data_IF_888999212808
#
_entry.id   IF_888999212808
#
_cell.length_a   1.000
_cell.length_b   1.000
_cell.length_c   1.000
_cell.angle_alpha   90.00
_cell.angle_beta   90.00
_cell.angle_gamma   90.00
#
_symmetry.space_group_name_H-M   'P 1'
#
loop_
_entity.id
_entity.type
_entity.pdbx_description
1 polymer ?
#
# COMPACT_ATOMS: atom_id res chain seq x y z
N UNK A 1 -18.05 3.37 25.41
CA UNK A 1 -16.64 3.82 24.63
C UNK A 1 -16.24 3.24 25.31
N UNK A 2 -14.76 2.73 24.93
CA UNK A 2 -13.47 1.90 24.81
C UNK A 2 -12.47 2.97 24.81
N UNK A 3 -11.87 3.02 25.53
CA UNK A 3 -10.51 3.90 24.98
C UNK A 3 -9.47 2.79 24.70
N UNK A 4 -8.71 3.43 23.56
CA UNK A 4 -7.85 2.83 23.07
C UNK A 4 -6.41 3.53 22.62
N UNK A 5 -5.51 2.64 23.15
CA UNK A 5 -4.17 3.58 22.90
C UNK A 5 -3.43 2.76 21.68
N UNK A 6 -2.79 3.35 20.97
CA UNK A 6 -2.13 3.53 19.43
C UNK A 6 -0.82 4.45 19.78
N UNK A 7 -0.03 4.07 20.06
CA UNK A 7 1.41 4.76 20.07
C UNK A 7 0.91 6.15 20.85
N UNK A 8 1.26 7.17 20.79
CA UNK A 8 1.08 7.98 21.60
C UNK A 8 -0.45 8.72 21.37
N UNK A 9 -1.26 8.07 21.18
CA UNK A 9 -3.10 8.69 20.85
C UNK A 9 -3.79 7.69 21.58
N UNK A 10 -4.23 8.35 22.29
CA UNK A 10 -6.15 7.69 22.76
C UNK A 10 -7.17 8.10 22.48
N UNK A 11 -7.59 6.98 21.89
CA UNK A 11 -8.59 7.52 21.26
C UNK A 11 -9.98 6.83 21.46
N UNK A 12 -11.22 7.43 21.71
CA UNK A 12 -12.26 6.97 21.84
C UNK A 12 -12.92 6.54 20.68
N UNK A 13 -13.31 5.80 20.69
CA UNK A 13 -14.65 5.04 19.23
C UNK A 13 -15.89 4.59 19.35
N UNK A 14 -16.68 4.40 18.21
CA UNK A 14 -17.88 4.40 18.31
C UNK A 14 -17.65 2.63 17.79
N UNK A 15 -18.12 1.73 18.70
CA UNK A 15 -18.16 0.25 18.44
C UNK A 15 -19.37 0.33 17.92
N UNK A 16 -19.17 -0.35 16.57
CA UNK A 16 -20.42 -0.61 15.70
C UNK A 16 -21.43 -1.58 16.42
N UNK A 17 -22.66 -2.01 16.36
CA UNK A 17 -23.78 -3.09 16.85
C UNK A 17 -22.59 -4.09 16.49
N UNK A 18 -22.39 -5.36 17.35
CA UNK A 18 -22.09 -6.81 16.67
C UNK A 18 -20.33 -6.37 15.93
N UNK A 19 -19.61 -5.44 16.54
CA UNK A 19 -18.35 -5.47 15.91
C UNK A 19 -17.71 -6.31 17.11
N UNK A 20 -16.68 -6.95 17.11
CA UNK A 20 -15.68 -7.32 18.14
C UNK A 20 -14.47 -6.85 18.05
N UNK A 21 -13.92 -7.50 19.25
CA UNK A 21 -13.03 -6.20 19.24
C UNK A 21 -11.53 -6.87 18.79
N UNK A 22 -10.31 -5.97 18.70
CA UNK A 22 -9.06 -5.77 18.21
C UNK A 22 -8.71 -6.95 17.61
N UNK A 23 -9.18 -8.61 18.26
CA UNK A 23 -9.12 -9.69 17.53
C UNK A 23 -10.10 -10.37 15.94
N UNK A 24 -10.97 -9.39 15.74
CA UNK A 24 -11.72 -10.09 14.37
C UNK A 24 -11.66 -8.69 13.32
N UNK A 25 -11.64 -9.30 11.49
CA UNK A 25 -11.41 -8.37 10.56
C UNK A 25 -12.09 -7.24 10.64
N UNK A 26 -12.26 -6.54 9.40
CA UNK A 26 -12.96 -5.17 9.22
C UNK A 26 -14.13 -5.36 9.59
N UNK A 27 -14.66 -4.61 10.88
CA UNK A 27 -15.97 -4.62 11.29
C UNK A 27 -16.95 -3.91 10.19
N UNK A 28 -18.47 -3.60 10.20
CA UNK A 28 -19.16 -2.85 9.53
C UNK A 28 -19.09 -1.75 9.90
N UNK A 29 -18.86 -0.83 8.46
CA UNK A 29 -19.09 0.71 8.99
C UNK A 29 -19.93 1.57 9.70
N UNK A 30 -19.50 2.37 10.20
CA UNK A 30 -20.17 3.09 11.62
C UNK A 30 -19.71 4.23 11.34
N UNK A 31 -20.37 5.62 11.96
CA UNK A 31 -19.51 6.97 11.90
C UNK A 31 -18.83 6.71 13.09
N UNK A 32 -17.67 7.26 13.37
CA UNK A 32 -16.35 7.37 14.38
C UNK A 32 -16.11 5.78 14.88
N UNK A 33 -15.70 5.21 13.04
CA UNK A 33 -15.36 3.72 13.34
C UNK A 33 -13.60 3.52 13.40
N UNK A 34 -13.16 2.85 14.34
CA UNK A 34 -11.79 2.45 14.28
C UNK A 34 -11.62 0.75 13.84
N UNK A 35 -10.92 0.81 12.49
CA UNK A 35 -10.16 -0.11 11.92
C UNK A 35 -8.91 -0.63 12.93
N UNK A 36 -9.04 -1.86 13.24
CA UNK A 36 -7.74 -2.15 14.51
C UNK A 36 -6.69 -2.88 13.16
N UNK A 37 -7.34 -3.46 12.14
CA UNK A 37 -6.44 -3.95 11.41
C UNK A 37 -5.62 -3.22 10.17
N UNK A 38 -5.86 -1.39 10.54
CA UNK A 38 -5.20 -0.56 9.40
C UNK A 38 -4.05 -0.15 10.86
N UNK A 39 -3.41 -1.20 11.88
CA UNK A 39 -2.64 0.07 13.20
C UNK A 39 -1.02 -0.27 12.14
N UNK A 40 -0.86 -1.04 11.21
CA UNK A 40 0.28 -1.51 10.67
C UNK A 40 0.48 -0.32 9.43
N UNK A 41 -0.98 -0.28 8.30
CA UNK A 41 -0.80 1.32 7.62
C UNK A 41 -0.72 2.69 8.46
N UNK A 42 -1.27 2.62 9.71
CA UNK A 42 -0.71 3.97 10.34
C UNK A 42 0.56 4.01 11.00
N UNK A 43 1.41 3.03 11.50
CA UNK A 43 2.59 3.08 11.53
C UNK A 43 3.62 3.32 10.27
N UNK A 44 3.20 2.65 9.71
CA UNK A 44 4.09 2.84 8.18
C UNK A 44 3.99 4.43 7.87
N UNK A 45 2.67 5.15 8.04
CA UNK A 45 2.40 6.89 7.35
C UNK A 45 3.02 7.20 8.31
N UNK A 46 2.40 7.02 9.42
CA UNK A 46 3.38 7.84 10.57
C UNK A 46 5.24 7.39 10.31
N UNK A 47 5.64 6.34 9.99
CA UNK A 47 7.08 5.97 10.07
C UNK A 47 7.57 6.90 8.80
N UNK A 48 6.79 7.01 7.63
CA UNK A 48 7.16 7.61 6.36
C UNK A 48 7.36 9.29 6.89
N UNK A 49 5.92 9.63 7.70
CA UNK A 49 5.98 11.38 7.51
C UNK A 49 7.55 11.38 8.63
N UNK A 50 7.57 10.39 9.57
CA UNK A 50 8.80 10.70 10.59
C UNK A 50 10.48 10.73 9.83
N UNK A 51 10.58 10.32 8.16
CA UNK A 51 11.57 9.81 7.28
C UNK A 51 11.40 11.65 6.38
N UNK A 52 10.45 11.34 5.76
CA UNK A 52 10.27 12.58 5.06
C UNK A 52 10.14 14.21 5.39
N UNK A 53 9.92 13.93 6.81
CA UNK A 53 9.59 15.43 7.48
C UNK A 53 8.62 16.45 6.59
N UNK A 54 7.54 16.42 6.28
CA UNK A 54 6.60 17.07 5.87
C UNK A 54 6.24 18.51 6.62
N UNK A 55 6.22 19.21 5.66
CA UNK A 55 5.34 20.94 6.39
C UNK A 55 4.13 20.89 6.85
N UNK A 56 3.08 20.12 5.95
CA UNK A 56 2.13 20.34 6.06
C UNK A 56 1.31 18.54 5.73
N UNK A 57 0.61 18.18 6.41
CA UNK A 57 -0.25 16.70 6.28
C UNK A 57 -1.29 16.75 6.20
N UNK A 58 -2.21 16.01 5.65
CA UNK A 58 -3.69 16.18 5.64
C UNK A 58 -3.87 14.27 5.41
N UNK A 59 -4.63 14.03 6.64
CA UNK A 59 -5.63 13.17 7.09
C UNK A 59 -6.72 13.07 6.46
N UNK A 60 -6.95 12.53 5.21
CA UNK A 60 -8.42 12.96 3.96
C UNK A 60 -9.69 12.65 4.32
N UNK A 61 -9.63 11.68 5.73
CA UNK A 61 -10.31 10.89 5.95
C UNK A 61 -10.75 9.97 7.55
N UNK A 62 -11.06 11.51 8.21
CA UNK A 62 -10.22 11.37 9.76
C UNK A 62 -10.89 10.17 10.75
N UNK A 63 -12.61 10.26 10.01
CA UNK A 63 -13.29 8.80 11.31
C UNK A 63 -13.00 9.41 12.63
N UNK A 64 -12.08 9.02 12.84
CA UNK A 64 -11.50 8.94 14.97
C UNK A 64 -10.72 9.98 14.88
N UNK A 65 -9.41 10.13 14.21
CA UNK A 65 -8.85 11.38 13.76
C UNK A 65 -7.45 10.71 14.10
N UNK A 66 -7.79 9.78 14.82
CA UNK A 66 -6.15 8.81 15.22
C UNK A 66 -4.98 9.13 14.20
N UNK A 67 -5.01 9.35 12.83
CA UNK A 67 -3.73 9.28 11.62
C UNK A 67 -3.07 10.39 12.07
N UNK A 68 -3.92 11.54 12.33
CA UNK A 68 -3.84 12.75 12.40
C UNK A 68 -3.04 13.43 13.38
N UNK A 69 -3.52 12.84 14.76
CA UNK A 69 -2.92 13.23 16.07
C UNK A 69 -1.76 11.96 16.35
N UNK A 70 -1.89 11.19 16.05
CA UNK A 70 -0.44 10.33 15.69
C UNK A 70 0.65 11.04 14.74
N UNK A 71 0.28 11.52 13.91
CA UNK A 71 1.82 12.03 13.33
C UNK A 71 1.82 13.64 13.58
N UNK A 72 0.91 14.24 14.50
CA UNK A 72 1.19 15.31 15.32
C UNK A 72 1.69 15.03 16.46
N UNK A 73 1.15 14.19 17.33
CA UNK A 73 1.76 13.81 18.52
C UNK A 73 3.52 13.37 18.53
N UNK A 74 3.75 12.34 17.76
CA UNK A 74 4.94 11.24 17.31
C UNK A 74 5.77 12.00 16.70
N UNK A 75 5.88 12.99 15.87
CA UNK A 75 6.89 13.57 14.96
C UNK A 75 6.36 15.04 14.76
N UNK A 76 6.06 16.04 15.39
CA UNK A 76 5.67 17.76 15.29
C UNK A 76 5.19 17.80 13.94
N UNK A 77 4.36 17.02 12.77
CA UNK A 77 4.06 17.72 11.79
C UNK A 77 3.00 18.48 12.44
N UNK A 78 2.44 19.34 11.11
CA UNK A 78 1.26 20.48 11.53
C UNK A 78 0.24 19.49 10.44
N UNK A 79 -0.72 18.75 10.80
CA UNK A 79 -2.10 17.88 10.70
C UNK A 79 -3.02 18.61 10.60
N UNK A 80 -3.73 18.39 8.70
CA UNK A 80 -5.14 18.91 9.05
C UNK A 80 -6.06 17.65 8.51
N UNK A 81 -7.19 18.03 9.48
CA UNK A 81 -8.23 17.08 8.71
C UNK A 81 -9.49 17.05 8.54
N UNK A 82 -9.72 16.33 7.20
CA UNK A 82 -11.31 16.50 6.19
C UNK A 82 -11.63 15.20 6.82
N UNK A 83 -13.19 15.39 7.35
CA UNK A 83 -14.29 14.29 7.92
C UNK A 83 -15.53 14.96 7.11
N UNK A 84 -16.42 14.30 6.58
CA UNK A 84 -17.80 14.99 5.96
C UNK A 84 -19.07 13.94 6.72
N UNK A 85 -18.99 13.52 8.05
CA UNK A 85 -19.41 12.84 8.53
C UNK A 85 -19.43 13.69 10.04
N UNK A 86 -20.67 14.44 10.17
CA UNK A 86 -20.81 15.72 11.52
C UNK A 86 -20.47 14.68 12.98
N UNK A 87 -20.63 13.68 12.93
CA UNK A 87 -20.48 12.67 14.04
C UNK A 87 -19.10 12.40 14.07
N UNK A 88 -18.27 11.72 13.00
CA UNK A 88 -17.17 11.40 13.14
C UNK A 88 -16.20 12.91 13.43
N UNK A 89 -16.52 13.92 12.93
CA UNK A 89 -16.01 15.20 13.14
C UNK A 89 -16.13 15.46 14.31
N UNK A 90 -17.50 15.26 15.23
CA UNK A 90 -17.30 15.46 16.63
C UNK A 90 -16.20 14.96 17.42
N UNK A 91 -16.35 13.42 17.15
CA UNK A 91 -15.73 12.55 17.80
C UNK A 91 -13.92 12.95 17.47
N UNK A 92 -13.67 13.16 16.34
CA UNK A 92 -12.07 13.78 15.88
C UNK A 92 -11.77 15.04 17.25
N UNK A 93 -12.86 16.05 17.55
CA UNK A 93 -12.73 16.85 18.61
C UNK A 93 -12.51 16.39 19.65
N UNK A 94 -13.49 15.67 20.31
CA UNK A 94 -13.22 14.95 21.59
C UNK A 94 -12.12 14.42 21.48
N UNK A 95 -11.49 13.65 20.84
CA UNK A 95 -10.15 12.77 20.82
C UNK A 95 -8.85 13.81 20.61
N UNK A 96 -9.18 14.88 19.87
CA UNK A 96 -7.93 15.76 19.79
C UNK A 96 -7.87 16.71 21.15
N UNK A 97 -8.53 16.97 22.09
CA UNK A 97 -9.24 17.80 23.02
C UNK A 97 -8.59 16.23 24.24
N UNK A 98 -9.28 15.79 24.17
CA UNK A 98 -8.31 14.42 25.36
C UNK A 98 -7.09 14.30 24.94
N UNK A 99 -6.24 14.42 24.10
CA UNK A 99 -5.00 14.27 23.15
C UNK A 99 -3.91 15.44 23.69
N UNK A 100 -4.72 16.94 23.93
CA UNK A 100 -4.25 17.82 23.97
C UNK A 100 -3.56 18.23 22.34
N UNK A 101 -4.18 18.05 21.18
CA UNK A 101 -3.38 17.75 20.12
C UNK A 101 -4.48 19.20 19.46
N UNK A 102 -3.47 19.75 18.69
CA UNK A 102 -3.63 21.02 17.67
C UNK A 102 -3.71 20.91 16.60
N UNK A 103 -4.57 19.53 16.24
CA UNK A 103 -4.60 19.50 14.88
C UNK A 103 -5.67 20.50 14.09
N UNK A 104 -5.59 20.64 12.94
CA UNK A 104 -7.00 21.33 12.56
C UNK A 104 -7.79 20.66 11.72
N UNK A 105 -8.84 20.57 12.24
CA UNK A 105 -10.71 19.70 12.10
C UNK A 105 -11.30 20.47 11.26
N UNK A 106 -11.77 19.79 9.44
CA UNK A 106 -13.02 20.63 9.18
C UNK A 106 -13.69 19.42 8.79
N UNK A 107 -14.94 19.92 9.16
CA UNK A 107 -16.44 19.11 8.64
C UNK A 107 -16.52 19.27 7.33
N UNK A 108 -15.65 18.54 6.33
CA UNK A 108 -15.82 19.68 5.24
C UNK A 108 -15.19 17.89 4.05
N UNK A 109 -15.77 17.69 2.85
CA UNK A 109 -15.55 16.80 2.04
C UNK A 109 -13.74 16.85 1.31
N UNK A 110 -13.08 16.05 1.27
CA UNK A 110 -11.70 16.03 0.77
C UNK A 110 -11.32 16.71 -0.17
N UNK A 111 -12.25 17.02 -1.05
CA UNK A 111 -12.01 17.70 -2.47
C UNK A 111 -11.91 19.41 -1.78
N UNK A 112 -12.75 19.41 -1.33
CA UNK A 112 -12.84 20.79 -0.34
C UNK A 112 -11.39 21.12 0.27
N UNK A 113 -11.01 20.12 1.64
CA UNK A 113 -9.97 20.85 2.34
C UNK A 113 -8.79 20.62 1.10
N UNK A 114 -8.88 19.81 0.04
CA UNK A 114 -7.74 19.03 -0.59
C UNK A 114 -7.16 20.79 -1.94
N UNK A 115 -8.23 21.06 -2.04
CA UNK A 115 -8.43 22.72 -2.40
C UNK A 115 -7.76 24.14 -1.67
N UNK A 116 -8.11 23.77 -0.37
CA UNK A 116 -7.83 24.93 0.01
C UNK A 116 -6.23 25.31 0.68
N UNK A 117 -5.75 24.42 0.60
CA UNK A 117 -4.08 24.11 0.88
C UNK A 117 -3.09 23.60 0.30
N UNK A 118 -1.77 23.82 0.37
CA UNK A 118 -0.70 23.58 -0.52
C UNK A 118 -0.53 22.32 0.70
N UNK A 119 -0.07 21.02 0.25
CA UNK A 119 -0.36 19.71 1.13
C UNK A 119 1.01 19.30 1.25
N UNK A 120 2.49 18.92 1.67
CA UNK A 120 3.77 18.24 1.04
C UNK A 120 3.18 16.21 1.38
N UNK A 121 2.24 16.35 2.27
CA UNK A 121 1.54 15.07 2.20
C UNK A 121 0.04 14.75 2.27
N UNK A 122 -0.43 14.05 1.27
CA UNK A 122 -1.56 13.87 1.51
C UNK A 122 -2.04 12.23 1.74
N UNK A 123 -3.01 11.90 2.40
CA UNK A 123 -3.40 10.97 2.99
C UNK A 123 -4.70 10.37 2.89
N UNK A 124 -5.22 9.44 1.45
CA UNK A 124 -6.10 9.42 0.89
C UNK A 124 -6.61 7.27 1.72
N UNK A 125 -7.34 7.45 2.66
CA UNK A 125 -7.74 6.61 3.24
C UNK A 125 -9.37 6.12 3.11
N UNK A 126 -10.44 6.22 1.92
CA UNK A 126 -11.51 6.06 1.74
C UNK A 126 -11.81 4.89 2.15
N UNK A 127 -12.94 4.62 2.70
CA UNK A 127 -13.73 3.13 2.25
C UNK A 127 -13.95 2.62 0.57
N UNK A 128 -13.59 1.87 0.29
CA UNK A 128 -13.29 1.03 -1.25
C UNK A 128 -12.47 1.55 -1.79
N UNK A 129 -12.33 2.45 -3.00
CA UNK A 129 -11.77 2.30 -3.52
C UNK A 129 -11.24 3.89 -3.69
N UNK A 130 -9.89 3.84 -3.93
CA UNK A 130 -9.24 5.33 -4.15
C UNK A 130 -9.52 6.24 -5.27
N UNK A 131 -10.30 5.72 -6.81
CA UNK A 131 -10.29 5.85 -7.78
C UNK A 131 -11.26 7.50 -7.95
N UNK A 132 -12.08 7.80 -7.07
CA UNK A 132 -12.45 9.38 -7.46
C UNK A 132 -11.05 10.16 -6.83
N UNK A 133 -10.82 9.88 -6.19
CA UNK A 133 -9.71 11.09 -5.53
C UNK A 133 -8.15 11.17 -5.85
N UNK A 134 -8.05 10.08 -6.86
CA UNK A 134 -6.64 9.94 -7.77
C UNK A 134 -6.49 11.16 -8.44
N UNK A 135 -6.99 11.93 -9.13
CA UNK A 135 -6.59 13.34 -9.45
C UNK A 135 -7.02 14.53 -9.00
N UNK A 136 -7.97 14.38 -8.23
CA UNK A 136 -7.45 15.45 -6.91
C UNK A 136 -6.64 15.56 -6.11
N UNK A 137 -6.07 14.26 -5.64
CA UNK A 137 -5.08 14.22 -4.73
C UNK A 137 -4.07 14.81 -5.69
N UNK A 138 -3.44 14.04 -6.93
CA UNK A 138 -2.57 14.77 -7.85
C UNK A 138 -2.32 16.12 -7.99
N UNK A 139 -3.61 16.92 -8.16
CA UNK A 139 -3.61 18.05 -8.83
C UNK A 139 -2.93 19.36 -7.63
N UNK A 140 -3.57 18.87 -6.27
CA UNK A 140 -3.28 19.56 -5.28
C UNK A 140 -1.91 19.08 -4.54
N UNK A 141 -1.25 18.25 -4.71
CA UNK A 141 0.20 18.16 -3.79
C UNK A 141 1.07 19.11 -4.21
N UNK A 142 1.84 19.38 -2.90
CA UNK A 142 3.16 20.11 -3.68
C UNK A 142 3.71 19.58 -4.33
N UNK A 143 4.46 19.87 -5.42
CA UNK A 143 5.71 19.07 -6.32
C UNK A 143 6.78 18.93 -5.32
N UNK A 144 7.33 17.89 -5.75
CA UNK A 144 7.56 16.81 -4.90
C UNK A 144 7.19 16.35 -3.58
N UNK A 145 6.27 16.51 -3.72
CA UNK A 145 4.82 16.54 -2.61
C UNK A 145 4.65 14.52 -2.40
N UNK A 146 4.19 13.92 -1.66
CA UNK A 146 3.76 12.51 -1.16
C UNK A 146 2.06 12.45 -1.01
N UNK A 147 1.88 11.49 -1.71
CA UNK A 147 0.33 10.83 -1.73
C UNK A 147 0.35 9.40 -1.00
N UNK A 148 -0.09 9.11 0.13
CA UNK A 148 -0.46 7.63 0.28
C UNK A 148 -1.86 7.52 0.02
N UNK A 149 -1.97 6.26 -0.90
CA UNK A 149 -3.08 5.84 -1.26
C UNK A 149 -3.68 4.46 -0.62
N UNK A 150 -4.36 4.39 0.35
CA UNK A 150 -5.19 3.26 0.68
C UNK A 150 -6.64 2.51 -0.05
N UNK A 151 -6.46 1.51 -0.98
CA UNK A 151 -7.42 0.69 -1.67
C UNK A 151 -8.34 -0.41 -0.59
N UNK A 152 -9.21 -0.02 -0.81
CA UNK A 152 -10.00 -2.12 0.02
C UNK A 152 -10.70 -2.83 -0.90
N UNK A 153 -10.97 -2.02 -2.17
CA UNK A 153 -11.76 -2.83 -3.23
C UNK A 153 -10.49 -4.01 -4.18
N UNK A 154 -9.94 -4.74 -3.05
CA UNK A 154 -9.13 -5.44 -3.60
C UNK A 154 -9.39 -6.58 -4.53
N UNK A 155 -11.05 -7.31 -4.44
CA UNK A 155 -11.21 -7.94 -5.33
C UNK A 155 -11.52 -7.47 -6.75
N UNK A 156 -11.65 -6.42 -7.25
CA UNK A 156 -11.29 -5.37 -8.39
C UNK A 156 -9.96 -5.35 -8.55
N UNK A 157 -9.13 -4.65 -7.74
CA UNK A 157 -7.69 -4.67 -7.84
C UNK A 157 -7.13 -5.59 -8.45
N UNK A 158 -7.25 -7.05 -7.72
CA UNK A 158 -7.10 -8.64 -7.99
C UNK A 158 -7.37 -9.57 -9.20
N UNK A 159 -8.87 -8.71 -10.07
CA UNK A 159 -9.19 -9.38 -11.13
C UNK A 159 -10.31 -10.01 -10.71
N UNK A 160 -10.30 -10.13 -9.62
CA UNK A 160 -11.83 -11.16 -9.38
C UNK A 160 -13.59 -10.62 -10.20
N UNK A 161 -13.21 -9.52 -10.03
CA UNK A 161 -14.35 -8.74 -10.97
C UNK A 161 -13.80 -7.87 -11.97
N UNK A 162 -13.55 -8.73 -12.75
CA UNK A 162 -13.15 -8.48 -14.74
C UNK A 162 -13.65 -7.08 -15.45
N UNK A 163 -15.42 -7.06 -15.09
CA UNK A 163 -15.68 -5.80 -15.81
C UNK A 163 -15.70 -4.65 -14.94
N UNK A 164 -15.57 -4.73 -13.44
CA UNK A 164 -15.27 -3.66 -12.89
C UNK A 164 -13.96 -3.26 -13.01
N UNK A 165 -13.07 -4.21 -12.80
CA UNK A 165 -11.49 -3.58 -12.81
C UNK A 165 -11.34 -3.06 -14.03
N UNK A 166 -11.84 -3.63 -15.42
CA UNK A 166 -11.70 -2.57 -16.15
C UNK A 166 -12.61 -1.65 -16.76
N UNK A 167 -13.56 -1.20 -16.16
CA UNK A 167 -14.03 0.34 -15.85
C UNK A 167 -13.29 1.17 -14.95
N UNK A 168 -13.26 0.42 -13.78
CA UNK A 168 -12.21 1.34 -12.79
C UNK A 168 -11.08 1.98 -12.91
N UNK A 169 -9.94 0.63 -13.51
CA UNK A 169 -8.35 0.73 -13.10
C UNK A 169 -8.13 1.12 -14.88
N UNK A 170 -9.13 0.04 -15.63
CA UNK A 170 -8.33 0.20 -17.40
C UNK A 170 -7.57 -0.90 -17.79
N UNK A 171 -7.44 -1.61 -17.29
CA UNK A 171 -6.38 -3.09 -17.13
C UNK A 171 -7.14 -4.00 -16.97
N UNK A 172 -6.42 -5.12 -18.01
CA UNK A 172 -7.27 -6.87 -17.52
C UNK A 172 -6.27 -7.39 -16.80
N UNK A 173 -6.55 -7.89 -15.84
CA UNK A 173 -5.85 -8.64 -14.88
C UNK A 173 -6.25 -9.66 -14.27
N UNK A 174 -5.38 -11.27 -13.78
CA UNK A 174 -6.38 -12.42 -13.46
C UNK A 174 -5.96 -12.75 -11.75
N UNK A 175 -6.91 -13.01 -11.33
CA UNK A 175 -6.90 -13.82 -10.03
C UNK A 175 -6.20 -15.54 -9.85
N UNK A 176 -4.86 -15.20 -9.64
CA UNK A 176 -4.23 -16.16 -9.23
C UNK A 176 -3.35 -16.02 -7.81
N UNK A 177 -2.02 -17.22 -7.75
CA UNK A 177 -1.46 -16.60 -6.20
C UNK A 177 -0.62 -15.33 -6.41
N UNK A 178 -0.16 -14.83 -7.66
CA UNK A 178 0.25 -13.38 -7.91
C UNK A 178 -0.43 -12.34 -7.73
N UNK A 179 -1.87 -12.41 -7.42
CA UNK A 179 -3.00 -11.46 -7.54
C UNK A 179 -2.32 -10.11 -6.60
N UNK A 180 -1.75 -10.38 -5.28
CA UNK A 180 -1.59 -9.11 -4.49
C UNK A 180 -0.96 -8.04 -5.33
N UNK A 181 0.42 -9.15 -5.22
CA UNK A 181 1.33 -7.73 -6.25
C UNK A 181 0.71 -7.23 -7.30
N UNK A 182 0.13 -8.23 -8.11
CA UNK A 182 -0.59 -7.40 -9.40
C UNK A 182 -1.43 -6.81 -9.14
N UNK A 183 -2.51 -6.77 -7.84
CA UNK A 183 -3.25 -6.03 -7.24
C UNK A 183 -2.83 -4.05 -7.04
N UNK A 184 -1.43 -4.56 -6.49
CA UNK A 184 -0.76 -3.09 -6.03
C UNK A 184 -0.11 -2.15 -7.48
N UNK A 185 0.58 -3.09 -8.30
CA UNK A 185 0.78 -3.01 -9.50
C UNK A 185 -0.18 -2.42 -10.60
N UNK A 186 -1.57 -3.07 -10.73
CA UNK A 186 -2.50 -2.23 -11.02
C UNK A 186 -2.88 -1.41 -10.28
N UNK A 187 -3.11 -1.06 -9.27
CA UNK A 187 -3.11 0.24 -8.67
C UNK A 187 -2.46 1.37 -9.11
N UNK A 188 -0.63 1.24 -9.15
CA UNK A 188 0.06 2.10 -9.54
C UNK A 188 0.06 2.63 -11.30
N UNK A 189 -0.19 1.47 -11.46
CA UNK A 189 -0.82 1.44 -13.34
C UNK A 189 -1.85 2.54 -13.55
N UNK A 190 -2.47 2.20 -12.75
CA UNK A 190 -3.42 3.50 -13.12
C UNK A 190 -3.38 4.80 -12.27
N UNK A 191 -2.54 5.13 -11.31
CA UNK A 191 -2.56 6.30 -11.19
C UNK A 191 -1.42 6.96 -12.07
N UNK A 192 -0.52 6.10 -12.13
CA UNK A 192 0.53 6.57 -12.98
C UNK A 192 -0.11 7.04 -14.19
N UNK A 193 -0.98 6.53 -15.13
CA UNK A 193 -1.96 7.24 -16.32
C UNK A 193 -2.60 8.19 -16.07
N UNK A 194 -3.33 8.06 -14.84
CA UNK A 194 -3.92 9.31 -13.93
C UNK A 194 -3.20 11.02 -14.06
N UNK A 195 -1.71 10.13 -13.76
CA UNK A 195 -0.67 11.33 -13.08
C UNK A 195 -0.18 11.94 -14.31
N UNK A 196 -0.16 10.97 -15.34
CA UNK A 196 0.49 11.44 -16.78
C UNK A 196 -0.61 12.47 -17.82
N UNK A 197 -2.12 12.46 -17.67
CA UNK A 197 -2.85 13.26 -18.17
C UNK A 197 -2.79 14.71 -17.28
N UNK A 198 -2.21 15.17 -16.80
CA UNK A 198 -2.03 16.22 -15.68
C UNK A 198 -0.30 16.76 -15.93
N UNK A 199 -0.13 15.90 -16.97
CA UNK A 199 1.79 16.53 -16.85
C UNK A 199 2.18 16.44 -15.86
N UNK A 200 2.37 15.60 -15.02
CA UNK A 200 2.58 14.24 -13.84
C UNK A 200 3.24 13.21 -13.96
N UNK A 201 4.97 13.26 -13.47
CA UNK A 201 5.04 11.61 -13.34
C UNK A 201 5.24 11.44 -11.42
N UNK A 202 4.62 10.18 -11.59
CA UNK A 202 4.30 9.32 -10.14
C UNK A 202 6.32 8.58 -9.65
N UNK A 203 6.46 8.62 -8.47
CA UNK A 203 7.75 7.98 -7.97
C UNK A 203 7.42 6.67 -6.96
N UNK A 204 6.98 5.62 -6.90
CA UNK A 204 6.66 4.64 -5.47
C UNK A 204 7.78 4.78 -4.77
N UNK A 205 7.24 5.10 -3.65
CA UNK A 205 8.05 5.65 -2.83
C UNK A 205 8.05 4.02 -1.68
N UNK A 206 6.82 3.54 -1.30
CA UNK A 206 6.39 2.13 -0.43
C UNK A 206 5.02 1.81 -0.73
N UNK A 207 5.16 0.40 -1.12
CA UNK A 207 3.66 -0.27 -1.43
C UNK A 207 4.07 -2.13 -0.95
N UNK A 208 2.39 -1.83 -0.19
CA UNK A 208 2.28 -3.09 0.53
C UNK A 208 0.96 -3.75 0.46
N UNK A 209 0.78 -4.73 0.52
CA UNK A 209 -0.92 -5.99 0.89
C UNK A 209 -0.77 -6.12 2.05
N UNK A 210 -1.63 -5.76 2.74
CA UNK A 210 -2.28 -6.28 4.29
C UNK A 210 -3.34 -6.82 4.41
N UNK A 211 -3.39 -7.98 4.32
CA UNK A 211 -4.98 -8.61 4.52
C UNK A 211 -6.11 -8.01 3.53
N UNK A 212 -6.89 -7.56 4.07
CA UNK A 212 -7.94 -6.39 3.64
C UNK A 212 -7.55 -4.75 2.75
N UNK A 213 -6.28 -4.63 2.09
CA UNK A 213 -5.92 -3.43 1.74
C UNK A 213 -4.76 -3.45 0.98
N UNK A 214 -4.18 -2.75 -0.12
CA UNK A 214 -3.30 -2.19 -0.66
C UNK A 214 -2.58 -0.98 -0.19
N UNK A 215 -1.66 -0.78 0.19
CA UNK A 215 -0.99 0.65 0.43
C UNK A 215 -0.35 1.15 -0.47
N UNK A 216 0.05 2.54 -0.89
CA UNK A 216 0.90 2.80 -1.96
C UNK A 216 1.09 4.00 -1.43
N UNK A 217 2.58 4.30 -1.66
CA UNK A 217 2.46 6.15 -0.89
C UNK A 217 3.75 6.54 -2.30
N UNK A 218 3.29 7.58 -2.95
CA UNK A 218 3.88 7.97 -4.38
C UNK A 218 4.37 9.32 -3.99
N UNK A 219 6.04 9.58 -4.45
CA UNK A 219 6.41 11.33 -4.59
C UNK A 219 5.14 11.44 -5.87
N UNK A 220 4.97 13.05 -6.19
CA UNK A 220 4.59 13.52 -7.28
C UNK A 220 5.74 13.99 -7.99
N UNK A 221 6.19 14.31 -9.38
CA UNK A 221 7.12 15.09 -9.76
C UNK A 221 6.16 15.93 -11.16
N UNK A 222 6.51 17.39 -11.05
CA UNK A 222 5.80 18.17 -11.99
C UNK A 222 5.68 18.47 -13.09
N UNK A 223 6.37 17.50 -14.45
CA UNK A 223 7.33 17.97 -15.88
C UNK A 223 6.70 16.96 -16.43
N UNK A 224 6.67 17.30 -17.62
CA UNK A 224 5.92 16.61 -19.03
C UNK A 224 7.28 15.62 -18.82
N UNK A 225 8.27 15.64 -18.87
CA UNK A 225 9.41 15.13 -19.02
C UNK A 225 9.09 13.57 -18.04
N UNK A 226 8.80 14.20 -16.67
CA UNK A 226 8.50 13.02 -15.47
C UNK A 226 7.02 11.93 -16.01
N UNK A 227 6.23 12.70 -16.63
CA UNK A 227 5.09 12.03 -16.86
C UNK A 227 5.17 10.70 -18.12
N UNK A 228 6.57 11.40 -18.89
CA UNK A 228 6.77 10.50 -19.84
C UNK A 228 7.71 9.58 -19.81
N UNK A 229 8.29 9.63 -18.86
CA UNK A 229 9.29 8.57 -17.95
C UNK A 229 8.53 7.56 -17.12
N UNK A 230 7.47 8.19 -16.33
CA UNK A 230 6.16 7.74 -15.37
C UNK A 230 5.56 6.67 -16.21
N UNK A 231 5.40 6.90 -17.87
CA UNK A 231 5.10 5.83 -18.74
C UNK A 231 5.51 4.76 -19.55
N UNK A 232 7.12 4.63 -19.02
CA UNK A 232 7.90 3.89 -19.62
C UNK A 232 7.53 2.94 -18.41
N UNK A 233 7.55 2.87 -17.19
CA UNK A 233 7.19 1.71 -16.07
C UNK A 233 6.03 1.06 -16.27
N UNK A 234 4.89 1.02 -17.44
CA UNK A 234 3.66 0.58 -18.03
C UNK A 234 4.05 -0.12 -19.09
N UNK A 235 3.71 -1.69 -18.76
CA UNK A 235 3.78 -2.73 -20.02
C UNK A 235 2.53 -3.84 -19.40
N UNK A 236 2.46 -4.32 -20.44
CA UNK A 236 2.04 -6.16 -20.56
C UNK A 236 2.59 -6.80 -20.42
N UNK A 237 1.94 -7.86 -19.26
CA UNK A 237 3.39 -9.04 -19.47
C UNK A 237 2.49 -10.27 -19.36
N UNK A 238 3.28 -11.77 -20.34
CA UNK A 238 2.39 -12.89 -19.79
C UNK A 238 3.63 -13.53 -19.33
N UNK A 239 2.45 -13.80 -18.01
CA UNK A 239 3.02 -14.79 -16.70
C UNK A 239 3.76 -16.43 -17.31
N UNK A 240 2.97 -16.99 -18.12
CA UNK A 240 3.46 -17.67 -18.81
C UNK A 240 4.86 -18.00 -19.54
N UNK A 241 5.19 -16.91 -19.67
CA UNK A 241 6.53 -16.76 -20.89
C UNK A 241 7.82 -16.39 -19.44
N UNK A 242 7.08 -14.95 -18.81
CA UNK A 242 7.96 -14.35 -17.70
C UNK A 242 8.04 -15.03 -16.05
N UNK A 243 7.35 -16.19 -15.88
CA UNK A 243 7.38 -16.74 -14.72
C UNK A 243 7.32 -18.14 -14.85
N UNK A 244 6.26 -18.84 -14.93
CA UNK A 244 6.02 -20.22 -15.64
C UNK A 244 4.82 -20.58 -16.64
N UNK A 245 5.33 -21.57 -17.32
CA UNK A 245 4.13 -21.94 -18.25
C UNK A 245 3.09 -23.04 -17.26
N UNK A 246 3.05 -22.96 -16.11
CA UNK A 246 2.03 -23.29 -15.21
C UNK A 246 0.57 -21.96 -15.50
N UNK A 247 1.24 -21.39 -16.24
CA UNK A 247 -0.16 -19.63 -15.49
C UNK A 247 -0.61 -19.67 -17.35
N UNK A 248 -1.60 -19.37 -17.34
CA UNK A 248 -2.46 -19.29 -18.90
C UNK A 248 -1.22 -17.99 -19.75
N UNK A 249 -1.09 -18.78 -21.19
CA UNK A 249 -0.75 -18.14 -22.27
C UNK A 249 -1.51 -17.06 -22.45
N UNK A 250 -1.40 -15.92 -21.92
CA UNK A 250 -2.02 -14.75 -22.46
C UNK A 250 -1.25 -13.34 -21.24
N UNK A 251 -1.41 -12.30 -21.94
CA UNK A 251 -1.11 -10.90 -21.97
C UNK A 251 -2.15 -10.48 -20.92
N UNK A 252 -1.78 -9.90 -20.03
CA UNK A 252 -2.37 -8.97 -18.67
C UNK A 252 -1.36 -7.57 -18.67
N UNK A 253 -2.36 -6.45 -18.35
CA UNK A 253 -2.09 -5.85 -18.15
C UNK A 253 -2.86 -4.19 -18.95
N UNK A 254 -2.34 -2.77 -19.23
CA UNK A 254 -0.99 -2.73 -18.81
C UNK A 254 -1.17 -2.00 -17.13
N UNK A 255 -0.14 -2.91 -16.52
CA UNK A 255 0.63 -2.87 -15.23
C UNK A 255 1.70 -1.85 -14.99
N UNK A 256 1.75 -1.67 -13.66
CA UNK A 256 3.76 -0.69 -13.47
C UNK A 256 4.29 -2.15 -13.33
N UNK A 257 5.00 -2.04 -14.18
CA UNK A 257 6.33 -2.79 -13.73
C UNK A 257 7.63 -2.08 -13.25
N UNK A 258 8.07 -0.89 -12.92
CA UNK A 258 9.00 -0.09 -12.24
C UNK A 258 9.20 -1.06 -10.85
N UNK A 259 10.20 -0.19 -10.52
CA UNK A 259 9.93 0.06 -8.66
C UNK A 259 9.26 0.47 -7.63
N UNK A 260 8.63 -0.31 -6.26
CA UNK A 260 7.51 -0.14 -5.93
C UNK A 260 8.18 0.71 -4.40
N UNK A 261 9.20 0.40 -4.02
CA UNK A 261 9.95 0.80 -2.92
C UNK A 261 10.86 1.57 -2.79
N UNK A 262 10.93 2.82 -3.94
CA UNK A 262 11.98 3.78 -3.85
C UNK A 262 12.67 4.48 -2.64
N UNK A 263 12.63 4.37 -1.19
CA UNK A 263 12.38 5.28 -0.39
C UNK A 263 14.00 4.22 0.29
N UNK A 264 13.75 2.93 -0.01
CA UNK A 264 14.66 2.10 0.35
C UNK A 264 16.34 2.45 -0.09
N UNK A 265 16.24 2.90 -1.15
CA UNK A 265 17.13 3.86 -2.14
C UNK A 265 17.52 4.96 -1.57
N UNK A 266 16.86 5.73 -1.17
CA UNK A 266 16.84 7.01 -0.75
C UNK A 266 17.52 7.57 0.21
N UNK A 267 16.64 6.58 1.59
CA UNK A 267 17.01 7.02 2.64
C UNK A 267 16.71 5.67 3.78
N UNK A 268 17.31 5.81 5.02
CA UNK A 268 16.89 4.48 6.02
C UNK A 268 15.58 5.35 6.59
N UNK A 269 14.51 4.43 6.67
CA UNK A 269 12.92 4.95 7.25
C UNK A 269 13.81 4.85 8.92
N UNK A 270 13.07 5.94 9.16
CA UNK A 270 13.19 6.60 10.51
C UNK A 270 11.73 6.51 11.86
N UNK A 271 11.86 5.28 12.56
CA UNK A 271 10.70 4.41 13.19
C UNK A 271 10.61 5.55 14.85
N UNK A 272 9.49 5.78 15.07
CA UNK A 272 9.34 6.07 16.65
C UNK A 272 9.54 5.14 17.33
N UNK A 273 9.52 5.31 18.51
CA UNK A 273 9.57 4.84 19.40
C UNK A 273 8.68 3.72 20.16
N UNK A 274 7.23 4.57 19.52
CA UNK A 274 6.23 3.66 19.78
C UNK A 274 5.43 2.58 18.72
N UNK A 275 6.91 2.46 17.91
CA UNK A 275 6.74 0.83 16.74
C UNK A 275 7.26 0.32 17.40
N UNK A 276 6.58 -1.15 17.38
CA UNK A 276 7.17 -2.22 17.79
C UNK A 276 7.90 -2.98 16.58
N UNK A 277 9.27 -3.86 17.09
CA UNK A 277 10.27 -4.86 16.51
C UNK A 277 9.73 -5.32 15.46
N UNK A 278 8.38 -5.85 15.58
CA UNK A 278 7.83 -6.90 14.53
C UNK A 278 7.29 -6.27 13.52
N UNK A 279 6.96 -5.10 13.95
CA UNK A 279 6.10 -3.82 12.81
C UNK A 279 7.09 -3.20 11.75
N UNK A 280 8.80 -2.76 12.58
CA UNK A 280 9.57 -1.82 11.97
C UNK A 280 10.13 -3.33 10.98
N UNK A 281 9.90 -4.86 11.19
CA UNK A 281 11.02 -5.33 11.07
C UNK A 281 10.13 -5.78 9.51
N UNK A 282 8.58 -5.89 9.78
CA UNK A 282 7.85 -6.13 8.59
C UNK A 282 7.98 -4.82 7.10
N UNK A 283 8.11 -3.53 7.78
CA UNK A 283 8.20 -2.80 6.85
C UNK A 283 10.26 -2.50 6.30
N UNK A 284 10.82 -2.93 6.98
CA UNK A 284 11.86 -2.97 6.52
C UNK A 284 12.31 -4.33 5.55
N UNK A 285 11.03 -5.15 5.23
CA UNK A 285 11.26 -6.51 4.46
C UNK A 285 10.63 -6.19 2.77
N UNK A 286 10.02 -4.77 2.80
CA UNK A 286 9.44 -4.10 1.65
C UNK A 286 10.68 -4.07 0.34
N UNK A 287 11.91 -3.61 1.09
CA UNK A 287 12.82 -3.19 0.28
C UNK A 287 13.26 -4.09 -0.62
N UNK A 288 12.81 -5.82 -0.21
CA UNK A 288 13.58 -6.70 -1.03
C UNK A 288 12.28 -7.56 -2.72
N UNK A 289 11.10 -6.22 -2.00
CA UNK A 289 10.37 -6.80 -3.09
C UNK A 289 10.32 -6.52 -4.95
N UNK A 290 11.26 -5.21 -5.04
CA UNK A 290 11.80 -4.98 -6.09
C UNK A 290 12.84 -5.16 -6.86
N UNK A 291 13.44 -6.83 -6.09
CA UNK A 291 14.70 -7.61 -7.07
C UNK A 291 13.99 -8.35 -8.01
N UNK A 292 12.08 -8.63 -8.49
CA UNK A 292 11.61 -8.77 -9.52
C UNK A 292 10.26 -8.80 -9.80
N UNK A 293 9.77 -8.24 -10.95
CA UNK A 293 8.54 -8.15 -11.31
C UNK A 293 7.58 -9.27 -10.77
N UNK A 294 6.80 -9.07 -10.09
CA UNK A 294 6.52 -10.15 -9.42
C UNK A 294 7.07 -11.35 -8.43
N UNK A 295 6.92 -12.51 -8.19
CA UNK A 295 7.52 -13.46 -7.34
C UNK A 295 7.07 -14.55 -7.47
N UNK A 296 8.68 -15.88 -7.37
CA UNK A 296 7.77 -17.14 -7.57
C UNK A 296 7.10 -17.69 -6.65
N UNK A 297 5.83 -18.27 -6.83
CA UNK A 297 5.19 -19.04 -6.25
C UNK A 297 5.41 -20.57 -6.24
N UNK A 298 5.81 -20.74 -5.07
CA UNK A 298 5.94 -22.52 -5.20
C UNK A 298 5.11 -23.28 -5.22
N UNK A 299 4.21 -22.76 -4.78
CA UNK A 299 2.92 -23.37 -3.67
C UNK A 299 1.98 -23.78 -5.63
N UNK A 300 1.54 -23.02 -6.00
CA UNK A 300 1.14 -23.30 -7.49
C UNK A 300 2.23 -23.77 -8.12
N UNK A 301 3.42 -23.47 -8.65
CA UNK A 301 3.90 -24.35 -9.52
C UNK A 301 4.18 -25.50 -8.91
N UNK A 302 4.81 -26.26 -8.31
CA UNK A 302 4.90 -27.66 -7.52
C UNK A 302 3.26 -28.40 -7.77
N UNK A 303 2.39 -27.75 -7.02
CA UNK A 303 0.90 -28.36 -7.39
C UNK A 303 0.23 -28.84 -8.41
N UNK A 304 0.43 -27.82 -9.43
CA UNK A 304 -0.15 -28.26 -10.87
C UNK A 304 1.19 -29.16 -11.70
N UNK A 305 2.19 -29.16 -11.04
CA UNK A 305 2.86 -30.48 -11.57
C UNK A 305 2.53 -31.46 -10.40
N UNK A 306 2.55 -31.71 -9.81
CA UNK A 306 1.92 -32.66 -8.50
C UNK A 306 3.36 -32.79 -8.19
N UNK A 307 4.20 -32.07 -7.66
CA UNK A 307 5.55 -32.31 -6.85
C UNK A 307 5.69 -31.80 -5.41
N UNK A 308 5.82 -32.42 -4.73
CA UNK A 308 6.31 -31.70 -3.50
C UNK A 308 6.70 -30.71 -2.86
N UNK A 309 6.22 -29.67 -2.20
CA UNK A 309 6.79 -28.51 -1.75
C UNK A 309 8.03 -28.09 -1.39
N UNK A 310 9.15 -27.75 -2.06
CA UNK A 310 10.60 -27.97 -1.12
C UNK A 310 9.85 -27.11 0.11
N UNK A 311 10.99 -27.49 1.35
CA UNK A 311 11.33 -26.77 2.66
C UNK A 311 11.89 -25.38 2.08
N UNK A 312 11.91 -23.99 3.15
CA UNK A 312 12.11 -22.73 2.99
C UNK A 312 13.77 -22.90 3.21
N UNK A 313 14.29 -24.37 4.02
CA UNK A 313 15.80 -25.14 3.92
C UNK A 313 16.54 -25.05 2.92
N UNK A 314 15.55 -25.77 1.60
CA UNK A 314 15.80 -26.14 0.77
C UNK A 314 16.17 -25.46 -0.40
N UNK A 315 15.35 -24.19 -0.24
CA UNK A 315 15.23 -23.19 -1.34
C UNK A 315 16.51 -22.27 -0.89
N UNK A 316 16.85 -21.95 0.57
CA UNK A 316 17.36 -21.54 0.97
C UNK A 316 19.16 -22.08 0.63
N UNK A 317 19.47 -23.54 1.15
CA UNK A 317 20.39 -23.89 0.36
C UNK A 317 20.55 -24.27 -1.21
N UNK A 318 19.87 -24.11 -2.20
CA UNK A 318 19.95 -23.79 -3.03
C UNK A 318 20.80 -22.76 -3.76
N UNK A 319 19.92 -21.42 -3.07
CA UNK A 319 20.46 -20.07 -3.29
C UNK A 319 21.47 -20.01 -2.63
N UNK A 320 22.12 -20.56 -1.68
CA UNK A 320 23.77 -20.55 -1.36
C UNK A 320 24.55 -21.35 -2.25
N UNK A 321 24.45 -22.69 -2.79
CA UNK A 321 24.63 -23.24 -3.19
C UNK A 321 25.58 -23.04 -4.86
N UNK A 322 23.94 -22.19 -5.68
CA UNK A 322 24.23 -21.61 -6.66
C UNK A 322 24.86 -20.10 -6.92
N UNK A 323 25.24 -19.51 -5.96
CA UNK A 323 25.12 -18.34 -5.21
C UNK A 323 23.78 -17.38 -6.02
N UNK A 324 22.71 -17.96 -5.84
CA UNK A 324 21.30 -17.04 -6.68
C UNK A 324 20.54 -16.54 -5.36
N UNK A 325 20.36 -15.00 -5.22
CA UNK A 325 20.04 -14.47 -4.06
C UNK A 325 18.33 -14.53 -4.09
N UNK A 326 17.85 -15.10 -2.87
CA UNK A 326 16.38 -14.86 -2.83
C UNK A 326 16.13 -14.65 -1.24
N UNK A 327 15.10 -13.51 -1.45
CA UNK A 327 14.01 -13.49 -0.48
C UNK A 327 12.88 -13.55 -0.18
N UNK A 328 12.10 -13.72 0.66
CA UNK A 328 10.85 -14.04 1.10
C UNK A 328 9.94 -12.50 0.62
N UNK A 329 8.95 -12.84 -0.15
CA UNK A 329 7.76 -11.46 -0.26
C UNK A 329 7.00 -12.03 0.71
N UNK A 330 6.77 -10.14 1.47
CA UNK A 330 5.30 -10.43 1.68
C UNK A 330 4.06 -10.70 1.37
N UNK A 331 3.85 -10.55 -0.08
CA UNK A 331 2.71 -10.91 -1.05
C UNK A 331 2.44 -12.47 -0.95
N UNK A 332 2.53 -13.22 -0.48
CA UNK A 332 3.07 -14.89 -0.09
C UNK A 332 3.63 -15.30 0.81
N UNK A 333 2.88 -16.32 1.83
CA UNK A 333 3.51 -17.32 2.57
C UNK A 333 4.72 -18.15 2.27
N UNK A 334 4.45 -18.30 1.04
CA UNK A 334 5.31 -19.09 0.81
C UNK A 334 5.85 -18.85 -0.93
N UNK A 335 5.62 -17.67 -1.28
CA UNK A 335 6.53 -16.90 -2.22
C UNK A 335 7.74 -16.47 -2.30
N UNK A 336 8.80 -16.31 -3.05
CA UNK A 336 10.30 -15.95 -2.82
C UNK A 336 10.47 -14.86 -4.25
N UNK A 337 11.00 -13.87 -4.05
CA UNK A 337 12.01 -13.17 -4.94
C UNK A 337 13.06 -13.40 -5.27
N UNK A 338 12.90 -13.43 -6.22
CA UNK A 338 14.71 -13.61 -6.25
C UNK A 338 15.68 -12.90 -7.56
N UNK A 339 16.63 -13.00 -8.31
CA UNK A 339 17.75 -11.77 -8.93
C UNK A 339 18.11 -12.90 -9.99
N UNK A 340 17.44 -14.41 -9.41
CA UNK A 340 17.74 -15.19 -11.18
C UNK A 340 16.45 -16.32 -10.91
N UNK A 341 15.18 -15.81 -10.74
CA UNK A 341 14.13 -16.48 -10.72
C UNK A 341 13.48 -17.79 -11.70
N UNK A 342 13.91 -17.82 -12.51
CA UNK A 342 14.16 -18.99 -13.82
C UNK A 342 15.33 -19.85 -13.18
N UNK A 343 16.27 -19.43 -13.27
CA UNK A 343 17.38 -20.53 -12.61
C UNK A 343 17.06 -21.61 -11.73
N UNK A 344 16.27 -20.78 -10.14
CA UNK A 344 16.14 -21.06 -9.05
C UNK A 344 14.98 -22.19 -9.44
N UNK A 345 14.11 -22.11 -10.23
CA UNK A 345 13.00 -22.55 -10.41
C UNK A 345 13.05 -24.26 -11.15
N UNK A 346 13.90 -23.79 -12.25
CA UNK A 346 14.42 -24.91 -12.59
C UNK A 346 15.49 -26.02 -12.02
N UNK A 347 16.06 -25.45 -10.96
CA UNK A 347 16.74 -26.43 -10.18
C UNK A 347 16.28 -27.08 -9.13
N UNK A 348 14.82 -26.15 -8.58
CA UNK A 348 14.09 -26.86 -7.30
C UNK A 348 12.97 -28.06 -8.28
N UNK A 349 12.45 -28.01 -9.54
CA UNK A 349 12.05 -28.97 -10.51
C UNK A 349 13.02 -30.04 -10.65
N UNK A 350 14.62 -29.93 -10.98
CA UNK A 350 14.90 -30.91 -11.05
C UNK A 350 15.40 -32.14 -9.88
N UNK A 351 15.57 -31.41 -8.33
CA UNK A 351 15.95 -31.66 -7.09
C UNK A 351 14.46 -32.46 -6.81
N UNK A 352 13.42 -32.09 -6.93
CA UNK A 352 12.59 -32.66 -6.41
C UNK A 352 11.21 -33.94 -7.20
N UNK A 353 11.26 -33.82 -8.62
CA UNK A 353 11.21 -34.29 -9.64
C UNK A 353 12.07 -35.68 -9.39
#
# INVERSE_FOLDING_TARGET
>A
MGAYKEGKAEIDFNVPEGSSGPEKGPGKISSGFLNFSQKLNRDLTVSFINTVKPRLYLDGFGATGIRAIRAEKEIGVRSVVSERSFKSYQKIIENAQKNNSEIEIYNESFESIVSKFRFDFIDVDPYGSVVPFVDVAINYVSNHGYIGFTATDLSVLSGSLKDKNLRRYGTVVINNHLRHEMGVRNLLGFIARRAATLDCGIEPMISMWHGHYYRVIIRVNRSVKDAEKTLLNLTEVNLHETKDTVYPDRNIGPIWSGAMNNVFNEAELQFPSTIDEKTSNFIRKLQHEDMELFFTDLSESMSRRKINLPSTESVLGISEEHGIRVERTHFSPTGFKSDNPTELLNILLQQTG
#
